data_IF_395009527029
#
_entry.id   IF_395009527029
#
_cell.length_a   1.000
_cell.length_b   1.000
_cell.length_c   1.000
_cell.angle_alpha   90.00
_cell.angle_beta   90.00
_cell.angle_gamma   90.00
#
_symmetry.space_group_name_H-M   'P 1'
#
loop_
_entity.id
_entity.type
_entity.pdbx_description
1 polymer ?
#
# COMPACT_ATOMS: atom_id res chain seq x y z
N UNK A 1 17.37 15.44 -2.49
CA UNK A 1 16.86 13.77 -1.84
C UNK A 1 17.39 12.94 -2.95
N UNK A 2 17.85 12.01 -2.52
CA UNK A 2 17.66 11.21 -3.55
C UNK A 2 16.52 9.65 -2.67
N UNK A 3 16.34 9.44 -3.55
CA UNK A 3 15.06 8.57 -3.00
C UNK A 3 15.14 7.11 -3.40
N UNK A 4 15.24 6.19 -3.23
CA UNK A 4 15.52 4.91 -3.53
C UNK A 4 13.99 4.31 -3.97
N UNK A 5 14.30 4.33 -5.53
CA UNK A 5 12.81 3.20 -6.33
C UNK A 5 12.99 2.17 -6.07
N UNK A 6 12.09 1.82 -5.54
CA UNK A 6 11.84 -0.11 -4.76
C UNK A 6 11.32 -0.63 -5.99
N UNK A 7 10.09 -0.35 -6.95
CA UNK A 7 9.65 -1.11 -7.76
C UNK A 7 8.93 0.13 -8.53
N UNK A 8 8.82 -0.48 -9.53
CA UNK A 8 7.97 0.35 -10.73
C UNK A 8 7.08 -0.69 -11.26
N UNK A 9 5.89 -0.38 -11.92
CA UNK A 9 5.40 -0.70 -12.89
C UNK A 9 3.68 -0.12 -13.55
N UNK A 10 3.38 -0.79 -14.63
CA UNK A 10 2.21 -0.48 -15.44
C UNK A 10 1.06 -0.94 -15.56
N UNK A 11 0.07 0.04 -15.71
CA UNK A 11 -0.95 -0.56 -15.79
C UNK A 11 -2.16 -0.14 -17.10
N UNK A 12 -3.00 -0.63 -17.46
CA UNK A 12 -4.09 -0.01 -18.58
C UNK A 12 -4.67 0.46 -18.35
N UNK A 13 -5.85 0.65 -18.93
CA UNK A 13 -6.81 1.24 -18.79
C UNK A 13 -7.95 0.93 -18.07
N UNK A 14 -7.65 -0.85 -18.02
CA UNK A 14 -8.75 -1.51 -16.86
C UNK A 14 -8.02 -1.64 -15.92
N UNK A 15 -6.63 -1.25 -15.32
CA UNK A 15 -6.04 -1.60 -14.47
C UNK A 15 -5.46 -2.90 -14.49
N UNK A 16 -5.24 -3.54 -15.24
CA UNK A 16 -4.50 -4.76 -15.78
C UNK A 16 -3.00 -4.34 -15.80
N UNK A 17 -1.58 -4.76 -15.53
CA UNK A 17 -0.29 -4.66 -15.46
C UNK A 17 -0.11 -5.12 -16.97
N UNK A 18 0.62 -3.87 -16.98
CA UNK A 18 1.38 -4.46 -18.62
C UNK A 18 2.70 -4.47 -18.54
N UNK A 19 3.55 -4.20 -18.02
CA UNK A 19 4.57 -4.05 -17.37
C UNK A 19 5.19 -4.24 -15.98
N UNK A 20 6.30 -4.76 -15.40
CA UNK A 20 6.80 -4.28 -14.12
C UNK A 20 8.21 -3.89 -14.37
N UNK A 21 9.05 -3.51 -13.56
CA UNK A 21 10.56 -3.53 -13.95
C UNK A 21 11.24 -4.40 -13.29
N UNK A 22 12.58 -4.49 -13.91
CA UNK A 22 13.36 -5.20 -13.26
C UNK A 22 13.81 -6.00 -11.54
N UNK A 23 13.41 -4.20 -10.78
CA UNK A 23 13.15 -4.33 -9.31
C UNK A 23 12.15 -5.20 -8.73
N UNK A 24 10.83 -5.57 -9.50
CA UNK A 24 10.08 -5.81 -8.76
C UNK A 24 10.29 -7.46 -8.33
N UNK A 25 10.92 -8.10 -9.35
CA UNK A 25 11.43 -9.18 -9.34
C UNK A 25 12.17 -9.49 -8.04
N UNK A 26 13.28 -8.87 -7.59
CA UNK A 26 14.48 -8.80 -6.40
C UNK A 26 13.25 -8.03 -5.37
N UNK A 27 12.26 -7.24 -5.47
CA UNK A 27 11.08 -7.02 -4.55
C UNK A 27 10.14 -8.19 -4.28
N UNK A 28 10.19 -9.13 -4.78
CA UNK A 28 9.24 -10.36 -5.07
C UNK A 28 10.21 -11.63 -3.91
N UNK A 29 11.33 -11.52 -4.67
CA UNK A 29 11.85 -12.31 -3.98
C UNK A 29 12.43 -12.26 -2.38
N UNK A 30 12.78 -11.09 -2.30
CA UNK A 30 13.15 -10.93 -0.79
C UNK A 30 11.96 -11.04 0.13
N UNK A 31 10.76 -10.23 -0.31
CA UNK A 31 9.49 -10.20 0.12
C UNK A 31 9.16 -11.57 0.31
N UNK A 32 9.59 -12.67 -0.01
CA UNK A 32 9.06 -14.24 0.24
C UNK A 32 7.70 -14.33 -1.10
N UNK A 33 7.43 -13.47 -2.06
CA UNK A 33 6.49 -13.53 -2.67
C UNK A 33 6.24 -14.46 -4.06
N UNK A 34 6.75 -15.54 -3.64
CA UNK A 34 7.17 -16.93 -4.89
C UNK A 34 6.23 -16.46 -6.55
N UNK A 35 5.18 -16.59 -6.14
CA UNK A 35 4.22 -16.61 -7.24
C UNK A 35 4.47 -15.16 -7.95
N UNK A 36 5.22 -13.97 -7.45
CA UNK A 36 5.09 -13.12 -8.04
C UNK A 36 6.41 -12.87 -8.90
N UNK A 37 7.73 -13.35 -8.57
CA UNK A 37 9.05 -13.39 -9.27
C UNK A 37 8.82 -13.77 -10.38
N UNK A 38 7.87 -14.16 -10.67
CA UNK A 38 7.94 -15.28 -12.40
C UNK A 38 7.11 -13.77 -13.56
N UNK A 39 7.42 -12.71 -14.20
CA UNK A 39 7.28 -11.85 -15.05
C UNK A 39 5.63 -11.93 -15.68
N UNK A 40 5.15 -13.39 -16.03
CA UNK A 40 4.56 -14.07 -17.05
C UNK A 40 3.38 -14.51 -16.10
N UNK A 41 3.56 -14.55 -14.77
CA UNK A 41 3.00 -15.14 -13.76
C UNK A 41 1.89 -13.69 -13.44
N UNK A 42 2.31 -12.28 -13.45
CA UNK A 42 2.27 -10.77 -13.15
C UNK A 42 1.67 -10.14 -14.39
N UNK A 43 1.70 -10.16 -15.28
CA UNK A 43 1.62 -8.93 -16.33
C UNK A 43 0.24 -9.96 -17.36
N UNK A 44 -0.70 -9.47 -17.54
CA UNK A 44 -2.19 -9.25 -17.68
C UNK A 44 -3.25 -9.71 -16.81
N UNK A 45 -2.45 -9.63 -15.56
CA UNK A 45 -3.70 -9.73 -14.10
C UNK A 45 -3.86 -7.90 -13.53
N UNK A 46 -5.09 -7.85 -13.18
CA UNK A 46 -5.56 -6.87 -12.76
C UNK A 46 -4.71 -6.59 -11.24
N UNK A 47 -4.14 -5.28 -11.33
CA UNK A 47 -3.54 -5.03 -9.90
C UNK A 47 -4.04 -4.89 -8.83
N UNK A 48 -5.61 -4.94 -9.01
CA UNK A 48 -6.69 -5.12 -7.56
C UNK A 48 -6.06 -6.38 -7.24
N UNK A 49 -6.14 -7.56 -7.83
CA UNK A 49 -6.35 -8.93 -7.17
C UNK A 49 -4.77 -9.21 -6.52
N UNK A 50 -3.98 -8.20 -6.24
CA UNK A 50 -2.98 -8.20 -5.42
C UNK A 50 -2.88 -7.10 -4.17
N UNK A 51 -4.29 -6.70 -3.85
CA UNK A 51 -4.65 -5.27 -2.93
C UNK A 51 -5.64 -6.17 -2.29
N UNK A 52 -4.93 -6.61 -0.89
CA UNK A 52 -5.77 -7.20 0.32
C UNK A 52 -7.03 -6.16 0.70
N UNK A 53 -8.41 -6.33 0.65
CA UNK A 53 -9.30 -5.66 1.50
C UNK A 53 -10.30 -4.56 0.45
N UNK A 54 -11.55 -4.86 0.43
CA UNK A 54 -12.38 -4.43 -0.38
C UNK A 54 -12.60 -2.79 -0.56
N UNK A 55 -11.94 -2.45 0.46
CA UNK A 55 -11.96 -1.02 0.77
C UNK A 55 -11.05 -0.47 0.53
N UNK A 56 -9.66 -1.10 0.47
CA UNK A 56 -8.61 -0.63 -0.04
C UNK A 56 -8.55 -0.71 -1.20
N UNK A 57 -8.64 -2.40 -2.53
CA UNK A 57 -9.07 -2.09 -3.43
C UNK A 57 -10.23 -0.86 -4.40
N UNK A 58 -11.27 -0.59 -3.55
CA UNK A 58 -12.31 0.86 -4.25
C UNK A 58 -11.02 2.03 -4.04
N UNK A 59 -10.25 1.90 -2.89
CA UNK A 59 -9.40 3.37 -2.88
C UNK A 59 -8.85 3.27 -4.09
N UNK A 60 -8.27 2.83 -4.54
CA UNK A 60 -6.99 2.46 -5.71
C UNK A 60 -7.77 2.62 -6.79
N UNK A 61 -9.09 1.97 -7.15
CA UNK A 61 -9.82 2.35 -8.50
C UNK A 61 -10.30 3.63 -8.03
N UNK A 62 -10.37 4.40 -7.26
CA UNK A 62 -10.49 5.88 -7.57
C UNK A 62 -9.54 6.64 -7.25
N UNK A 63 -8.45 6.38 -6.98
CA UNK A 63 -7.56 7.22 -7.02
C UNK A 63 -6.73 7.09 -8.58
N UNK A 64 -6.58 6.20 -9.30
CA UNK A 64 -6.26 5.80 -10.43
C UNK A 64 -7.22 6.56 -11.33
N UNK A 65 -8.72 6.54 -11.11
CA UNK A 65 -9.66 7.28 -12.11
C UNK A 65 -9.32 8.54 -12.13
N UNK A 66 -9.10 9.22 -10.72
CA UNK A 66 -8.84 10.44 -10.79
C UNK A 66 -7.72 10.93 -11.48
N UNK A 67 -6.50 9.95 -11.18
CA UNK A 67 -5.17 10.23 -11.85
C UNK A 67 -5.95 10.13 -13.80
N UNK A 68 -6.56 8.84 -14.03
CA UNK A 68 -6.56 9.37 -15.53
C UNK A 68 -7.35 10.45 -15.58
N UNK A 69 -8.57 10.77 -15.13
CA UNK A 69 -9.31 11.86 -15.44
C UNK A 69 -8.84 13.47 -15.70
N UNK A 70 -7.99 13.89 -14.47
CA UNK A 70 -7.05 14.91 -14.44
C UNK A 70 -6.18 15.12 -15.66
N UNK A 71 -5.76 13.99 -16.00
CA UNK A 71 -4.47 13.95 -16.81
C UNK A 71 -3.26 14.48 -15.86
N UNK A 72 -3.23 14.67 -14.50
CA UNK A 72 -2.24 15.11 -13.69
C UNK A 72 -1.81 13.81 -12.52
N UNK A 73 -0.73 13.82 -12.40
CA UNK A 73 0.56 12.98 -11.50
C UNK A 73 -0.28 13.24 -10.25
N UNK A 74 -0.26 11.83 -9.16
CA UNK A 74 -1.15 11.46 -8.34
C UNK A 74 0.24 10.94 -7.00
N UNK A 75 0.58 11.68 -6.30
CA UNK A 75 1.36 11.28 -5.12
C UNK A 75 0.81 10.76 -3.57
N UNK A 76 0.90 9.68 -3.40
CA UNK A 76 0.23 8.92 -1.87
C UNK A 76 1.78 8.76 -1.31
N UNK A 77 1.78 9.43 0.28
CA UNK A 77 2.42 8.50 1.48
C UNK A 77 1.80 7.71 2.03
N UNK A 78 2.76 6.53 1.84
CA UNK A 78 1.83 5.40 2.86
C UNK A 78 3.08 4.33 3.48
N UNK A 79 2.74 3.56 4.35
CA UNK A 79 3.49 2.77 5.00
C UNK A 79 3.39 1.27 4.38
N UNK A 80 4.81 0.59 4.73
CA UNK A 80 5.07 -0.75 3.98
C UNK A 80 5.72 -1.42 4.89
N UNK A 81 5.44 -1.52 6.08
CA UNK A 81 6.17 -2.19 7.05
C UNK A 81 6.62 -3.10 7.14
N UNK A 82 7.67 -3.87 7.18
CA UNK A 82 8.02 -5.40 8.00
C UNK A 82 8.13 -5.90 9.52
N UNK A 83 7.94 -6.83 9.68
CA UNK A 83 7.76 -7.30 10.52
C UNK A 83 8.63 -6.71 11.95
N UNK A 84 9.93 -6.65 11.47
CA UNK A 84 10.74 -5.22 12.52
C UNK A 84 10.93 -3.92 12.33
N UNK A 85 10.87 -3.35 10.81
CA UNK A 85 10.95 -1.67 10.75
C UNK A 85 9.57 -1.18 10.17
N UNK A 86 9.25 0.16 10.28
CA UNK A 86 8.60 1.11 9.75
C UNK A 86 9.23 1.42 8.39
N UNK A 87 8.38 1.32 7.35
CA UNK A 87 8.65 1.76 6.01
C UNK A 87 8.18 2.81 5.53
N UNK A 88 8.35 4.21 5.82
CA UNK A 88 7.77 5.25 4.82
C UNK A 88 7.50 5.18 3.33
N UNK A 89 7.22 4.98 2.94
CA UNK A 89 7.07 5.30 1.51
C UNK A 89 6.55 6.01 0.95
N UNK A 90 6.70 6.43 -0.51
CA UNK A 90 5.88 7.20 -1.49
C UNK A 90 5.73 6.46 -3.18
N UNK A 91 4.45 6.55 -3.27
CA UNK A 91 3.52 5.94 -4.70
C UNK A 91 3.54 7.39 -5.34
N UNK A 92 4.06 7.18 -6.82
CA UNK A 92 3.84 8.61 -7.40
C UNK A 92 3.12 7.35 -8.36
N UNK A 93 2.27 8.17 -9.23
CA UNK A 93 0.88 7.66 -9.85
C UNK A 93 1.01 8.46 -11.70
N UNK A 94 1.62 8.30 -12.65
CA UNK A 94 1.84 9.43 -13.55
C UNK A 94 0.86 8.86 -14.47
N UNK A 95 -0.26 9.89 -15.31
CA UNK A 95 -1.17 9.51 -16.29
C UNK A 95 0.00 9.48 -17.79
N UNK A 96 -0.09 8.43 -18.45
CA UNK A 96 0.51 8.14 -19.56
C UNK A 96 -0.42 7.77 -20.99
N UNK A 97 -0.15 7.08 -22.13
CA UNK A 97 -0.80 7.31 -23.49
C UNK A 97 -2.02 6.29 -23.41
N UNK A 98 -2.85 6.44 -24.22
CA UNK A 98 -3.64 5.19 -23.72
C UNK A 98 -4.46 5.29 -22.74
N UNK A 99 -4.48 5.76 -21.74
CA UNK A 99 -5.20 5.80 -20.39
C UNK A 99 -4.54 4.92 -19.53
N UNK A 100 -3.38 4.18 -19.57
CA UNK A 100 -2.28 3.47 -18.77
C UNK A 100 -1.70 4.45 -17.64
N UNK A 101 -1.27 4.13 -16.92
CA UNK A 101 -0.95 4.56 -15.61
C UNK A 101 0.24 4.21 -15.55
N UNK A 102 1.90 5.37 -15.13
CA UNK A 102 2.54 4.81 -14.69
C UNK A 102 3.11 4.62 -13.21
N UNK A 103 3.74 3.61 -12.12
CA UNK A 103 3.33 3.71 -11.10
C UNK A 103 4.50 3.05 -10.41
N UNK A 104 5.20 4.56 -9.32
CA UNK A 104 6.44 4.19 -9.12
C UNK A 104 6.35 4.35 -7.66
N UNK A 105 7.18 3.11 -7.05
CA UNK A 105 6.88 3.01 -5.61
C UNK A 105 8.51 3.24 -4.66
N UNK A 106 8.42 4.45 -3.67
CA UNK A 106 10.35 5.11 -3.67
C UNK A 106 9.82 4.63 -1.53
N UNK A 107 11.20 4.51 -1.25
CA UNK A 107 11.70 4.48 -0.34
C UNK A 107 12.19 5.59 0.02
N UNK A 108 11.30 6.27 1.31
CA UNK A 108 11.60 7.90 1.72
C UNK A 108 12.90 7.21 3.15
N UNK A 109 12.04 6.40 3.98
CA UNK A 109 12.79 6.11 5.57
C UNK A 109 12.31 5.05 5.98
N UNK A 110 13.49 4.50 6.92
CA UNK A 110 13.13 2.90 7.09
C UNK A 110 13.97 3.20 8.89
N UNK A 111 13.08 2.54 9.56
CA UNK A 111 13.27 2.93 11.48
C UNK A 111 13.09 1.00 11.83
N UNK A 112 13.46 0.99 12.77
CA UNK A 112 13.17 -0.11 13.36
C UNK A 112 11.98 0.44 14.53
N UNK A 113 11.14 -1.01 14.58
CA UNK A 113 10.12 -0.64 15.57
C UNK A 113 10.60 -0.87 17.66
N UNK A 114 10.51 0.01 18.02
CA UNK A 114 10.51 -0.07 19.24
C UNK A 114 10.20 -1.58 20.11
N UNK A 115 8.57 -1.47 19.62
CA UNK A 115 8.10 -2.45 20.00
C UNK A 115 7.00 -3.62 18.87
N UNK A 116 8.07 -4.51 18.40
CA UNK A 116 7.64 -5.02 17.10
C UNK A 116 5.81 -5.34 17.13
N UNK A 117 5.14 -5.52 16.42
CA UNK A 117 3.90 -5.63 16.44
C UNK A 117 3.50 -6.99 15.24
N UNK A 118 3.01 -8.16 16.16
CA UNK A 118 2.88 -9.19 15.01
C UNK A 118 1.17 -9.14 14.79
N UNK A 119 1.53 -9.08 13.17
CA UNK A 119 0.20 -9.07 12.62
C UNK A 119 0.06 -10.37 11.16
N UNK A 120 -1.12 -10.84 12.10
CA UNK A 120 -1.57 -11.99 10.72
C UNK A 120 -3.01 -11.25 10.00
N UNK A 121 -2.31 -11.93 8.82
CA UNK A 121 -3.60 -11.18 7.65
C UNK A 121 -4.36 -12.42 7.95
N UNK A 122 -6.08 -11.95 7.85
CA UNK A 122 -6.80 -12.84 7.42
C UNK A 122 -7.97 -12.36 5.80
N UNK A 123 -8.37 -13.56 5.63
CA UNK A 123 -8.93 -13.29 3.91
C UNK A 123 -10.41 -13.97 4.53
N UNK A 124 -10.62 -14.82 5.54
CA UNK A 124 -11.50 -15.42 6.17
C UNK A 124 -12.45 -15.28 7.90
N UNK A 125 -13.83 -16.07 7.70
CA UNK A 125 -14.56 -15.85 8.72
C UNK A 125 -13.97 -15.91 10.57
N UNK A 126 -12.86 -14.64 10.67
CA UNK A 126 -12.68 -14.23 11.75
C UNK A 126 -13.97 -13.81 12.76
N UNK A 127 -14.12 -14.24 14.09
CA UNK A 127 -14.80 -13.41 14.46
C UNK A 127 -14.39 -12.44 15.24
N UNK A 128 -14.24 -11.30 14.66
CA UNK A 128 -13.87 -10.22 15.27
C UNK A 128 -12.44 -9.42 14.78
N UNK A 129 -12.06 -9.88 13.70
CA UNK A 129 -10.86 -8.99 12.98
C UNK A 129 -10.50 -7.78 13.64
N UNK A 130 -9.23 -7.28 13.89
CA UNK A 130 -8.93 -5.94 14.06
C UNK A 130 -9.13 -5.41 12.57
N UNK A 131 -9.63 -4.23 12.26
CA UNK A 131 -9.76 -2.99 10.96
C UNK A 131 -8.24 -2.60 11.35
N UNK A 132 -7.30 -2.62 10.42
CA UNK A 132 -5.92 -2.49 9.76
C UNK A 132 -6.18 -0.96 7.95
N UNK A 133 -5.47 -0.30 8.73
CA UNK A 133 -5.49 1.01 7.21
C UNK A 133 -4.37 0.63 6.61
N UNK A 134 -4.71 0.65 5.40
CA UNK A 134 -3.76 -0.03 4.45
C UNK A 134 -2.86 1.24 3.76
N UNK A 135 -2.62 2.37 4.59
CA UNK A 135 -1.98 3.20 3.94
C UNK A 135 -1.21 4.11 4.85
N UNK A 136 -1.82 3.55 6.47
CA UNK A 136 -0.71 4.25 7.26
C UNK A 136 -0.61 3.37 8.68
N UNK A 137 -0.83 2.12 8.13
CA UNK A 137 -1.04 1.39 9.30
C UNK A 137 -1.36 0.89 10.44
N UNK A 138 -2.06 2.17 10.94
CA UNK A 138 -3.06 1.97 11.97
C UNK A 138 -3.82 1.08 12.22
N UNK A 139 -3.94 0.67 13.69
CA UNK A 139 -5.20 0.37 14.12
C UNK A 139 -6.31 0.26 14.73
N UNK A 140 -7.28 -0.04 14.45
CA UNK A 140 -8.63 0.19 15.35
C UNK A 140 -8.82 -0.82 16.69
N UNK A 141 -8.33 -0.47 17.48
CA UNK A 141 -8.33 -1.25 18.54
C UNK A 141 -9.95 -0.97 19.78
N UNK A 142 -10.49 -2.26 19.16
CA UNK A 142 -11.86 -2.15 20.11
C UNK A 142 -13.06 -1.50 19.35
N UNK A 143 -13.94 -1.36 19.73
CA UNK A 143 -15.31 -0.67 19.47
C UNK A 143 -15.25 0.72 19.08
N UNK A 144 -14.21 1.22 20.09
CA UNK A 144 -13.59 2.79 19.64
C UNK A 144 -13.43 3.37 18.61
N UNK A 145 -13.76 4.38 17.92
CA UNK A 145 -13.47 4.61 16.33
C UNK A 145 -11.87 5.04 16.74
N UNK A 146 -10.91 5.32 17.73
CA UNK A 146 -9.90 5.36 17.57
C UNK A 146 -8.54 4.15 17.07
N UNK A 147 -7.86 4.83 16.17
CA UNK A 147 -7.08 4.55 15.22
C UNK A 147 -5.52 5.21 16.11
N UNK A 148 -4.67 3.69 16.19
CA UNK A 148 -3.59 3.93 16.56
C UNK A 148 -2.49 3.58 15.88
N UNK A 149 -1.15 4.20 15.76
CA UNK A 149 -0.12 3.41 15.14
C UNK A 149 0.49 2.18 15.74
N UNK A 150 1.23 1.11 15.26
CA UNK A 150 1.90 0.23 15.84
C UNK A 150 2.99 0.64 16.93
N UNK A 151 3.47 2.00 16.62
CA UNK A 151 4.29 1.90 17.88
C UNK A 151 3.81 3.39 18.74
N UNK A 152 2.63 3.14 18.79
CA UNK A 152 2.02 3.89 19.87
C UNK A 152 1.32 3.44 20.76
N UNK A 153 1.84 1.50 20.33
CA UNK A 153 1.24 0.69 21.50
C UNK A 153 1.97 0.47 22.87
N UNK A 154 1.37 -0.04 23.75
CA UNK A 154 2.35 -0.47 25.08
C UNK A 154 2.98 -1.90 24.83
N UNK A 155 3.67 -1.93 25.62
CA UNK A 155 4.58 -3.85 25.65
C UNK A 155 3.05 -4.29 25.66
N UNK A 156 2.22 -4.37 26.93
CA UNK A 156 0.83 -4.94 26.93
C UNK A 156 -0.33 -4.79 25.78
N UNK A 157 -0.51 -3.59 25.04
CA UNK A 157 -0.97 -3.77 23.77
C UNK A 157 -0.42 -5.04 22.52
N UNK A 158 1.14 -4.78 22.23
CA UNK A 158 1.57 -4.95 21.34
C UNK A 158 1.95 -6.82 21.54
N UNK A 159 0.61 -7.67 21.18
CA UNK A 159 0.07 -8.29 21.13
C UNK A 159 -0.08 -8.99 19.53
N UNK A 160 -0.40 -10.42 19.29
CA UNK A 160 -0.66 -10.77 17.85
C UNK A 160 -1.94 -10.28 18.02
N UNK A 161 -2.15 -9.74 16.24
CA UNK A 161 -3.17 -9.42 15.60
C UNK A 161 -3.97 -10.06 14.63
N UNK A 162 -4.48 -10.31 14.48
CA UNK A 162 -5.31 -10.88 13.14
C UNK A 162 -6.33 -9.90 12.69
N UNK A 163 -6.17 -9.48 11.32
CA UNK A 163 -6.35 -7.95 10.45
C UNK A 163 -7.35 -8.18 9.57
N UNK A 164 -7.93 -7.18 9.35
CA UNK A 164 -8.56 -7.18 7.90
C UNK A 164 -8.13 -5.99 7.59
N UNK A 165 -7.80 -5.75 6.14
CA UNK A 165 -7.32 -4.10 5.30
C UNK A 165 -8.23 -3.33 5.12
N UNK A 166 -8.29 -1.90 5.73
CA UNK A 166 -9.47 -1.30 5.44
C UNK A 166 -8.61 0.13 4.97
N UNK A 167 -9.50 1.24 4.93
CA UNK A 167 -8.90 3.03 4.84
C UNK A 167 -9.14 3.49 6.30
N UNK A 168 -8.27 3.93 7.21
CA UNK A 168 -9.08 4.68 8.44
C UNK A 168 -9.54 6.56 7.88
N UNK A 169 -10.24 7.12 8.27
CA UNK A 169 -11.16 8.36 8.53
C UNK A 169 -10.07 9.18 7.90
N UNK A 170 -8.50 9.87 8.69
CA UNK A 170 -7.35 9.99 8.13
C UNK A 170 -6.83 10.07 6.85
N UNK A 171 -6.90 8.81 6.36
CA UNK A 171 -6.54 8.53 5.11
C UNK A 171 -7.21 9.14 3.97
N UNK A 172 -8.94 8.34 3.66
CA UNK A 172 -9.78 9.05 3.34
C UNK A 172 -9.85 10.43 2.76
N UNK A 173 -9.48 11.41 3.68
CA UNK A 173 -9.84 12.85 3.86
C UNK A 173 -8.88 13.52 3.58
N UNK A 174 -7.66 12.57 2.90
CA UNK A 174 -6.49 13.47 2.96
C UNK A 174 -6.78 13.95 1.18
N UNK A 175 -7.05 15.24 1.02
CA UNK A 175 -6.98 16.01 -0.43
C UNK A 175 -5.46 15.78 -0.76
N UNK A 176 -5.52 14.56 -1.64
CA UNK A 176 -4.17 14.11 -2.37
C UNK A 176 -3.11 15.75 -3.10
N UNK A 177 -3.49 16.27 -2.74
CA UNK A 177 -2.87 17.48 -4.09
C UNK A 177 -1.49 17.44 -4.02
N UNK A 178 -0.99 17.41 -5.17
CA UNK A 178 0.72 17.06 -5.32
C UNK A 178 0.99 18.44 -4.36
N UNK A 179 2.35 17.93 -3.37
CA UNK A 179 3.13 18.79 -3.18
C UNK A 179 3.78 20.05 -4.64
N UNK A 180 3.06 20.59 -5.14
CA UNK A 180 4.02 21.69 -6.58
C UNK A 180 4.25 22.59 -5.54
N UNK A 181 5.74 22.05 -4.71
CA UNK A 181 6.56 23.38 -4.41
C UNK A 181 6.36 24.04 -5.83
N UNK A 182 5.77 25.48 -5.99
CA UNK A 182 6.19 26.70 -6.33
C UNK A 182 7.75 27.03 -6.34
#
# INVERSE_FOLDING_TARGET
MEYIEKVSYQVDKSNTIVEVSDDWIKAATVGQADDLTVKEKVIGRSILSYIVGEATKMYYQVVFGKCRRLGKEHTINYRCDSPSHKRFMQMVIKPDTNESLNINNYLLREEPFNNPVHIEETTGNFRNPTQRCSICNKLKLSKTDDWKAPEELSKEESKEYIVIHTICPSCHGKDWRSNQKN
#
